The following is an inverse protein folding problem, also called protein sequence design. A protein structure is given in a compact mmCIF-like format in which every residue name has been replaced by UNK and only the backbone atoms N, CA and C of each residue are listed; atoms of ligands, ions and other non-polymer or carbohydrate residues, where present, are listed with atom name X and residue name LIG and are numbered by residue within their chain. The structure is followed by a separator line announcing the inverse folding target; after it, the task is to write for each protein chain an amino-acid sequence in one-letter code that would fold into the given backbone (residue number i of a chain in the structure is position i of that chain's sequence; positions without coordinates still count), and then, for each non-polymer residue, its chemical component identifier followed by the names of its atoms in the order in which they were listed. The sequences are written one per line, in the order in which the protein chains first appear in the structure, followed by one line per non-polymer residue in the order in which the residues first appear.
data_IF_923475949992
#
_entry.id   IF_923475949992
#
_cell.length_a   1.000
_cell.length_b   1.000
_cell.length_c   1.000
_cell.angle_alpha   90.00
_cell.angle_beta   90.00
_cell.angle_gamma   90.00
#
_symmetry.space_group_name_H-M   'P 1'
#
loop_
_entity.id
_entity.type
_entity.pdbx_description
1 polymer ?
#
# COMPACT_ATOMS: atom_id res chain seq x y z
N UNK A 1 26.50 51.46 3.14
CA UNK A 1 26.21 50.30 3.09
C UNK A 1 25.49 50.15 2.08
N UNK A 2 26.50 48.75 1.33
CA UNK A 2 26.19 48.47 0.08
C UNK A 2 24.81 47.33 -0.09
N UNK A 3 23.45 47.41 -0.13
CA UNK A 3 22.99 46.80 -0.02
C UNK A 3 22.63 45.51 -1.15
N UNK A 4 23.05 44.88 -0.80
CA UNK A 4 23.07 43.08 -1.93
C UNK A 4 21.41 43.01 -2.48
N UNK A 5 21.53 43.56 -3.49
CA UNK A 5 20.22 43.09 -4.38
C UNK A 5 20.16 41.55 -4.62
N UNK A 6 19.65 40.73 -4.20
CA UNK A 6 19.69 39.31 -5.13
C UNK A 6 18.80 39.32 -6.08
N UNK A 7 19.50 39.01 -7.18
CA UNK A 7 18.29 39.28 -8.64
C UNK A 7 17.86 38.07 -8.31
N UNK A 8 16.79 38.02 -7.83
CA UNK A 8 16.14 36.45 -8.19
C UNK A 8 15.62 36.24 -9.53
N UNK A 9 16.72 35.11 -9.64
CA UNK A 9 16.14 34.16 -11.41
C UNK A 9 15.11 33.79 -11.32
N UNK A 10 14.36 34.30 -12.25
CA UNK A 10 13.04 34.20 -12.10
C UNK A 10 12.67 32.85 -12.46
N UNK A 11 13.71 31.83 -12.95
CA UNK A 11 13.33 30.87 -13.22
C UNK A 11 14.04 29.19 -12.23
N UNK A 12 14.14 29.99 -11.04
CA UNK A 12 14.56 28.55 -9.98
C UNK A 12 13.52 28.49 -9.04
N UNK A 13 12.90 27.63 -9.65
CA UNK A 13 11.78 26.88 -8.47
C UNK A 13 12.44 26.10 -7.43
N UNK A 14 12.35 26.68 -6.02
CA UNK A 14 12.98 25.90 -4.68
C UNK A 14 12.33 24.70 -4.37
N UNK A 15 11.05 24.52 -5.07
CA UNK A 15 10.11 23.61 -3.84
C UNK A 15 10.49 22.69 -4.39
N UNK A 16 10.89 21.10 -3.93
CA UNK A 16 10.87 20.42 -4.30
C UNK A 16 9.48 19.40 -4.54
N UNK A 17 9.19 18.86 -6.05
CA UNK A 17 8.18 18.36 -6.19
C UNK A 17 7.58 16.92 -5.77
N UNK A 18 6.81 16.97 -4.90
CA UNK A 18 6.46 15.63 -4.43
C UNK A 18 5.42 14.87 -4.82
N UNK A 19 4.83 13.74 -5.24
CA UNK A 19 3.64 13.10 -5.74
C UNK A 19 3.86 11.84 -4.96
N UNK A 20 2.45 11.56 -4.38
CA UNK A 20 1.81 10.07 -4.41
C UNK A 20 1.00 9.40 -4.70
N UNK A 21 1.37 8.10 -5.32
CA UNK A 21 0.48 7.46 -6.30
C UNK A 21 -0.05 6.13 -6.05
N UNK A 22 -0.89 6.22 -5.52
CA UNK A 22 -2.01 5.48 -5.07
C UNK A 22 -2.60 3.88 -5.99
N UNK A 23 -2.08 2.91 -6.01
CA UNK A 23 -2.20 1.85 -7.09
C UNK A 23 -3.04 1.15 -6.82
N UNK A 24 -3.90 0.66 -7.28
CA UNK A 24 -5.72 -0.11 -7.62
C UNK A 24 -6.26 0.11 -5.72
N UNK A 25 -6.26 -0.71 -5.47
CA UNK A 25 -8.17 -0.17 -4.47
C UNK A 25 -7.38 -0.08 -2.78
N UNK A 26 -6.36 -1.15 -2.69
CA UNK A 26 -5.57 -0.63 -1.48
C UNK A 26 -4.85 0.65 -1.35
N UNK A 27 -4.11 0.51 -2.37
CA UNK A 27 -3.01 2.25 -2.54
C UNK A 27 -4.55 3.08 -2.85
N UNK A 28 -5.37 2.73 -3.52
CA UNK A 28 -6.56 4.35 -3.86
C UNK A 28 -7.24 4.45 -2.10
N UNK A 29 -7.10 3.70 -1.30
CA UNK A 29 -8.28 3.71 -0.01
C UNK A 29 -7.09 4.38 0.80
N UNK A 30 -5.44 3.79 0.96
CA UNK A 30 -4.67 4.37 1.95
C UNK A 30 -4.29 6.26 1.16
N UNK A 31 -4.05 6.39 0.01
CA UNK A 31 -4.30 7.65 -1.03
C UNK A 31 -5.07 8.60 -0.29
N UNK A 32 -6.82 8.17 0.03
CA UNK A 32 -7.71 8.91 0.68
C UNK A 32 -7.65 9.19 1.79
N UNK A 33 -6.85 8.32 2.83
CA UNK A 33 -6.72 8.46 4.42
C UNK A 33 -5.82 9.70 4.08
N UNK A 34 -4.38 9.46 3.10
CA UNK A 34 -3.69 10.53 3.15
C UNK A 34 -4.15 12.09 2.49
N UNK A 35 -5.07 12.03 1.32
CA UNK A 35 -5.54 13.52 1.21
C UNK A 35 -6.13 13.87 2.30
N UNK A 36 -7.18 13.51 3.20
CA UNK A 36 -7.59 13.74 4.33
C UNK A 36 -6.54 14.72 5.65
N UNK A 37 -5.38 13.92 5.17
CA UNK A 37 -4.52 14.93 6.39
C UNK A 37 -3.90 16.03 6.15
N UNK A 38 -4.17 16.76 5.38
CA UNK A 38 -3.85 18.44 4.89
C UNK A 38 -2.62 18.33 4.68
N UNK A 39 -1.96 17.26 4.38
CA UNK A 39 -0.22 17.74 3.69
C UNK A 39 -0.03 18.80 2.95
N UNK A 40 0.12 19.96 2.90
CA UNK A 40 0.53 20.96 2.00
C UNK A 40 1.39 20.68 0.82
N UNK A 41 1.56 21.02 -0.08
CA UNK A 41 2.01 20.79 -1.48
C UNK A 41 2.45 19.45 -2.12
N UNK A 42 1.44 18.32 -1.75
CA UNK A 42 1.86 17.05 -2.10
C UNK A 42 0.77 16.89 -3.31
N UNK A 43 1.26 16.37 -4.36
CA UNK A 43 0.18 15.93 -5.70
C UNK A 43 0.05 14.31 -5.56
N UNK A 44 -1.44 14.36 -5.50
CA UNK A 44 -2.13 13.27 -5.19
C UNK A 44 -2.52 12.09 -6.38
N UNK A 45 -2.14 11.13 -6.53
CA UNK A 45 -2.64 10.25 -8.19
C UNK A 45 -3.14 9.36 -7.79
N UNK A 46 -4.55 8.62 -8.03
CA UNK A 46 -5.22 8.07 -8.21
C UNK A 46 -5.27 7.24 -9.06
N UNK A 47 -4.56 6.11 -9.72
CA UNK A 47 -4.67 4.90 -10.75
C UNK A 47 -5.04 3.36 -10.32
N UNK A 48 -5.81 3.14 -11.37
CA UNK A 48 -7.04 2.19 -10.74
C UNK A 48 -7.51 1.94 -12.57
N UNK A 49 -8.12 0.22 -12.75
CA UNK A 49 -8.36 -0.57 -13.85
C UNK A 49 -9.76 -0.27 -13.03
N UNK A 50 -10.24 0.12 -12.10
CA UNK A 50 -11.65 -0.13 -11.59
C UNK A 50 -12.39 1.35 -11.37
N UNK A 51 -13.06 1.82 -12.40
CA UNK A 51 -13.70 3.77 -12.75
C UNK A 51 -14.24 3.95 -11.02
N UNK A 52 -15.37 2.45 -10.70
CA UNK A 52 -15.87 3.16 -9.70
C UNK A 52 -14.78 4.04 -7.90
N UNK A 53 -13.74 2.68 -8.12
CA UNK A 53 -12.78 3.55 -7.21
C UNK A 53 -12.24 4.23 -7.59
N UNK A 54 -12.54 4.77 -8.84
CA UNK A 54 -11.72 6.06 -9.00
C UNK A 54 -12.79 7.29 -8.99
N UNK A 55 -13.57 6.90 -8.94
CA UNK A 55 -15.07 7.91 -8.42
C UNK A 55 -14.84 8.16 -7.12
N UNK A 56 -14.89 7.40 -6.56
CA UNK A 56 -14.73 7.45 -5.03
C UNK A 56 -13.10 8.05 -4.33
N UNK A 57 -12.45 8.02 -5.14
CA UNK A 57 -11.02 8.63 -5.27
C UNK A 57 -10.91 10.10 -4.61
N UNK A 58 -10.04 10.42 -3.08
CA UNK A 58 -10.26 12.14 -3.09
C UNK A 58 -8.93 12.42 -4.02
N UNK A 59 -8.24 12.26 -4.47
CA UNK A 59 -6.98 12.53 -5.25
C UNK A 59 -7.19 13.38 -6.37
N UNK A 60 -6.53 14.44 -6.12
CA UNK A 60 -6.77 15.50 -6.96
C UNK A 60 -6.36 15.12 -8.41
N UNK A 61 -5.46 14.18 -8.86
CA UNK A 61 -5.47 13.70 -10.14
C UNK A 61 -5.67 12.24 -10.40
N UNK A 62 -6.68 11.85 -11.55
CA UNK A 62 -7.01 9.97 -11.45
C UNK A 62 -7.09 9.49 -12.78
N UNK A 63 -6.14 8.36 -13.04
CA UNK A 63 -6.06 8.14 -14.12
C UNK A 63 -6.60 6.74 -14.16
N UNK A 64 -7.73 6.47 -15.06
CA UNK A 64 -8.17 4.89 -15.10
C UNK A 64 -7.02 4.06 -16.26
N UNK A 65 -6.52 3.16 -15.55
CA UNK A 65 -5.91 2.17 -16.41
C UNK A 65 -6.70 1.06 -17.22
N UNK A 66 -6.18 0.44 -18.66
CA UNK A 66 -6.83 -0.79 -19.09
C UNK A 66 -8.08 -0.38 -19.31
N UNK A 67 -8.58 0.43 -19.93
CA UNK A 67 -9.62 1.07 -20.48
C UNK A 67 -10.31 0.39 -21.35
N UNK A 68 -9.93 -0.71 -22.28
CA UNK A 68 -10.19 -1.01 -23.54
C UNK A 68 -10.47 -2.82 -22.57
N UNK A 69 -9.18 -3.15 -22.16
CA UNK A 69 -8.97 -4.11 -21.81
C UNK A 69 -9.79 -4.54 -20.35
N UNK A 70 -10.24 -3.97 -19.73
CA UNK A 70 -10.97 -4.55 -17.96
C UNK A 70 -12.67 -3.33 -18.32
N UNK A 71 -12.77 -2.68 -19.12
CA UNK A 71 -13.82 -2.14 -19.50
C UNK A 71 -14.60 -1.18 -18.16
N UNK A 72 -13.30 -0.94 -16.91
CA UNK A 72 -13.94 -0.45 -15.68
C UNK A 72 -14.33 -0.78 -14.83
N UNK A 73 -14.07 -2.45 -15.07
CA UNK A 73 -14.77 -3.70 -13.84
C UNK A 73 -13.50 -4.07 -12.92
N UNK A 74 -12.55 -3.52 -13.18
CA UNK A 74 -10.70 -4.26 -12.15
C UNK A 74 -10.30 -4.95 -13.25
N UNK A 75 -9.03 -5.76 -12.77
CA UNK A 75 -7.95 -6.35 -12.79
C UNK A 75 -8.69 -8.22 -12.80
N UNK A 76 -9.98 -8.01 -11.88
CA UNK A 76 -10.23 -9.44 -11.73
C UNK A 76 -9.53 -10.44 -11.15
N UNK A 77 -8.20 -9.70 -9.93
CA UNK A 77 -7.23 -10.15 -9.16
C UNK A 77 -6.04 -11.28 -9.99
N UNK A 78 -6.48 -10.59 -11.17
CA UNK A 78 -5.09 -11.04 -12.03
C UNK A 78 -3.93 -10.12 -12.20
N UNK A 79 -2.68 -10.19 -11.59
CA UNK A 79 -1.85 -9.17 -11.94
C UNK A 79 -1.31 -8.90 -13.13
N UNK A 80 -1.55 -9.76 -13.97
CA UNK A 80 -0.72 -9.65 -16.03
C UNK A 80 -1.84 -9.05 -16.26
N UNK A 81 -3.14 -8.64 -15.89
CA UNK A 81 -4.45 -7.96 -16.54
C UNK A 81 -3.39 -6.66 -15.80
N UNK A 82 -3.40 -6.58 -14.49
CA UNK A 82 -2.79 -5.07 -14.05
C UNK A 82 -1.91 -4.46 -15.06
N UNK A 83 -1.25 -5.45 -15.13
CA UNK A 83 0.16 -4.92 -16.03
C UNK A 83 0.06 -4.59 -17.09
N UNK A 84 -0.64 -5.01 -17.80
CA UNK A 84 -0.93 -4.92 -19.43
C UNK A 84 -1.89 -3.40 -19.06
N UNK A 85 -2.64 -3.51 -18.18
CA UNK A 85 -3.67 -2.03 -17.94
C UNK A 85 -2.73 -0.59 -17.89
N UNK A 86 -1.59 -1.06 -17.15
CA UNK A 86 -0.84 0.16 -16.72
C UNK A 86 0.14 0.39 -18.24
N UNK A 87 0.87 -0.65 -19.12
CA UNK A 87 1.52 -0.37 -20.23
C UNK A 87 0.60 -0.07 -21.03
N UNK A 88 -1.00 -0.03 -21.24
CA UNK A 88 -2.37 0.89 -22.29
C UNK A 88 -1.86 2.32 -21.95
N UNK A 89 -1.48 2.58 -20.93
CA UNK A 89 -1.78 3.81 -20.50
C UNK A 89 -0.54 4.61 -20.12
N UNK A 90 0.60 4.18 -20.35
CA UNK A 90 1.89 4.49 -20.34
C UNK A 90 2.58 5.64 -20.21
N UNK A 91 2.14 5.80 -21.30
CA UNK A 91 2.41 7.61 -22.01
C UNK A 91 1.18 8.67 -20.89
N UNK A 92 0.09 8.20 -20.62
CA UNK A 92 -0.79 9.19 -19.58
C UNK A 92 -0.21 9.31 -18.01
N UNK A 93 0.57 7.88 -17.98
CA UNK A 93 0.63 8.19 -16.55
C UNK A 93 2.48 8.62 -16.26
N UNK A 94 3.27 8.23 -17.23
CA UNK A 94 4.33 9.30 -17.37
C UNK A 94 4.15 11.06 -17.78
N UNK A 95 3.14 11.37 -18.31
CA UNK A 95 2.85 12.58 -18.62
C UNK A 95 2.50 13.39 -16.67
N UNK A 96 1.90 11.94 -16.25
CA UNK A 96 1.27 12.92 -14.70
C UNK A 96 2.24 12.69 -13.61
N UNK A 97 3.71 12.50 -14.00
CA UNK A 97 4.76 12.22 -13.12
C UNK A 97 5.86 12.55 -13.31
N UNK A 98 5.78 12.97 -14.58
CA UNK A 98 7.39 13.99 -15.64
C UNK A 98 7.80 15.04 -14.68
N UNK A 99 7.65 15.79 -13.89
CA UNK A 99 7.48 16.99 -13.26
C UNK A 99 8.03 16.80 -11.72
N UNK A 100 7.83 15.47 -11.36
CA UNK A 100 8.31 15.38 -9.94
C UNK A 100 9.75 14.75 -9.73
N UNK A 101 10.20 15.80 -8.60
CA UNK A 101 11.42 15.51 -8.45
C UNK A 101 11.49 13.79 -7.38
N UNK A 102 10.44 13.40 -6.79
CA UNK A 102 10.23 12.33 -6.08
C UNK A 102 8.90 11.96 -5.91
N UNK A 103 8.73 10.44 -6.49
CA UNK A 103 7.62 10.17 -5.78
C UNK A 103 7.24 8.94 -5.28
N UNK A 104 6.88 8.91 -4.33
CA UNK A 104 5.71 7.26 -3.69
C UNK A 104 4.55 6.57 -4.17
N UNK A 105 5.06 5.15 -4.16
CA UNK A 105 4.16 4.36 -5.06
C UNK A 105 2.85 3.83 -3.39
N UNK A 106 1.84 4.27 -3.65
CA UNK A 106 1.81 3.00 -2.53
C UNK A 106 0.47 1.97 -2.77
N UNK A 107 0.56 0.54 -2.58
CA UNK A 107 -0.42 -0.43 -3.25
C UNK A 107 -0.23 -1.28 -2.18
N UNK A 108 -1.83 -1.83 -1.96
CA UNK A 108 -1.68 -2.94 -1.51
C UNK A 108 -1.53 -4.55 -2.43
N UNK A 109 -0.69 -5.44 -2.30
CA UNK A 109 -0.02 -6.33 -3.22
C UNK A 109 -0.81 -7.23 -2.65
N UNK A 110 -0.58 -8.41 -3.96
CA UNK A 110 -1.26 -9.89 -3.92
C UNK A 110 -3.08 -9.82 -4.70
N UNK A 111 -3.18 -8.57 -4.64
CA UNK A 111 -4.29 -7.92 -6.19
C UNK A 111 -4.35 -8.11 -7.48
N UNK A 112 -4.98 -7.66 -7.84
CA UNK A 112 -4.80 -7.44 -9.43
C UNK A 112 -3.90 -6.38 -10.07
N UNK A 113 -4.35 -5.42 -9.59
CA UNK A 113 -4.17 -4.05 -10.45
C UNK A 113 -3.02 -3.51 -9.20
N UNK A 114 -3.17 -3.34 -7.93
CA UNK A 114 -1.79 -3.32 -7.45
C UNK A 114 -0.53 -3.86 -7.21
N UNK A 115 -0.62 -5.12 -7.75
CA UNK A 115 0.46 -6.05 -8.14
C UNK A 115 1.05 -6.15 -9.04
N UNK A 116 0.14 -5.59 -10.02
CA UNK A 116 0.19 -5.90 -11.36
C UNK A 116 1.14 -4.34 -12.14
N UNK A 117 0.30 -3.14 -11.60
CA UNK A 117 0.56 -2.02 -12.14
C UNK A 117 1.72 -1.12 -11.12
N UNK A 118 1.70 -1.26 -10.36
CA UNK A 118 2.74 -0.80 -9.57
C UNK A 118 4.08 -1.41 -9.98
N UNK A 119 4.92 -2.06 -10.60
CA UNK A 119 5.60 -2.51 -11.05
C UNK A 119 5.67 -1.74 -12.07
N UNK A 120 4.89 -1.30 -13.29
CA UNK A 120 5.48 -0.58 -14.54
C UNK A 120 5.26 0.92 -13.96
N UNK A 121 4.22 1.36 -13.37
CA UNK A 121 4.45 3.11 -12.69
C UNK A 121 5.97 3.16 -12.52
N UNK A 122 6.44 1.95 -11.43
CA UNK A 122 7.76 2.36 -10.60
C UNK A 122 9.14 2.41 -12.06
N UNK A 123 8.81 1.91 -13.33
CA UNK A 123 9.35 1.56 -14.17
C UNK A 123 9.61 2.71 -14.97
N UNK A 124 8.27 3.39 -15.26
CA UNK A 124 8.12 4.72 -15.61
C UNK A 124 9.34 5.46 -15.06
N UNK A 125 8.90 5.69 -13.85
CA UNK A 125 9.68 7.02 -12.87
C UNK A 125 10.98 6.83 -13.34
N UNK A 126 11.72 5.57 -13.29
CA UNK A 126 13.06 5.19 -13.20
C UNK A 126 13.28 5.27 -14.11
N UNK A 127 12.73 5.43 -15.70
CA UNK A 127 12.88 5.79 -17.19
C UNK A 127 12.80 7.25 -17.31
N UNK A 128 12.26 7.82 -16.29
CA UNK A 128 12.48 9.69 -16.24
C UNK A 128 13.35 10.29 -15.18
N UNK A 129 13.84 9.44 -14.26
CA UNK A 129 15.21 9.49 -12.85
C UNK A 129 14.54 10.34 -11.78
N UNK A 130 13.17 9.94 -11.55
CA UNK A 130 12.82 10.42 -10.42
C UNK A 130 12.62 9.62 -9.10
N UNK A 131 13.33 9.80 -8.19
CA UNK A 131 13.66 9.29 -6.62
C UNK A 131 12.07 8.99 -6.85
N UNK A 132 12.37 7.52 -6.27
CA UNK A 132 11.08 6.58 -6.55
C UNK A 132 11.29 5.50 -4.79
N UNK A 133 10.32 5.59 -4.01
CA UNK A 133 10.45 4.97 -2.81
C UNK A 133 8.49 4.25 -2.81
N UNK A 134 8.68 3.10 -2.76
CA UNK A 134 7.52 2.25 -2.71
C UNK A 134 7.29 1.95 -1.01
N UNK A 135 5.77 2.02 -0.91
CA UNK A 135 5.30 1.36 0.71
C UNK A 135 4.09 0.74 -0.03
N UNK A 136 4.25 -0.25 0.63
CA UNK A 136 3.60 -1.35 0.14
C UNK A 136 2.74 -2.23 1.11
N UNK A 137 1.90 -2.77 0.91
CA UNK A 137 1.60 -4.02 1.93
C UNK A 137 1.18 -5.40 1.58
N UNK A 138 1.91 -6.11 2.46
CA UNK A 138 1.27 -8.41 1.86
C UNK A 138 -0.01 -8.22 3.05
N UNK A 139 -0.43 -9.34 1.72
CA UNK A 139 -1.86 -9.68 3.00
C UNK A 139 -2.05 -10.05 3.82
N UNK A 140 -3.17 -10.16 4.52
CA UNK A 140 -2.83 -10.55 5.72
C UNK A 140 -3.34 -12.16 5.63
N UNK A 141 -2.99 -13.11 6.65
CA UNK A 141 -3.11 -14.44 6.63
C UNK A 141 -4.39 -15.07 6.26
N UNK A 142 -5.73 -14.43 6.64
CA UNK A 142 -7.13 -15.10 6.10
C UNK A 142 -7.31 -14.30 4.94
N UNK A 143 -6.58 -13.79 3.86
CA UNK A 143 -6.86 -13.56 2.49
C UNK A 143 -6.03 -14.85 1.80
N UNK A 144 -5.36 -15.45 2.11
CA UNK A 144 -4.84 -16.94 1.57
C UNK A 144 -3.75 -17.16 0.83
N UNK A 145 -2.96 -17.97 0.88
CA UNK A 145 -1.82 -17.86 -0.08
C UNK A 145 -1.61 -17.81 -0.96
N UNK A 146 -2.57 -18.13 -2.04
CA UNK A 146 -2.79 -17.27 -3.08
C UNK A 146 -2.30 -16.37 -3.52
N UNK A 147 -3.02 -14.92 -2.47
CA UNK A 147 -2.73 -14.07 -2.43
C UNK A 147 -1.37 -13.35 -2.13
N UNK A 148 -0.47 -14.14 -0.85
CA UNK A 148 0.93 -13.91 -0.60
C UNK A 148 1.46 -14.24 -1.63
N UNK A 149 1.38 -15.37 -2.32
CA UNK A 149 2.48 -15.85 -3.54
C UNK A 149 2.06 -14.75 -4.22
N UNK A 150 1.27 -13.72 -4.87
CA UNK A 150 0.95 -13.29 -5.55
C UNK A 150 1.95 -11.76 -5.46
N UNK A 151 1.66 -11.49 -4.01
CA UNK A 151 2.15 -10.20 -3.62
C UNK A 151 3.88 -10.65 -3.42
N UNK A 152 4.45 -11.15 -3.10
CA UNK A 152 5.63 -11.80 -3.35
C UNK A 152 6.15 -11.35 -4.47
N UNK A 153 5.32 -12.48 -5.47
CA UNK A 153 5.94 -12.03 -6.90
C UNK A 153 5.78 -10.83 -7.15
N UNK A 154 4.60 -10.01 -7.15
CA UNK A 154 4.77 -8.10 -7.56
C UNK A 154 5.71 -7.20 -6.65
N UNK A 155 5.99 -7.92 -5.41
CA UNK A 155 7.14 -7.08 -4.43
C UNK A 155 8.23 -7.42 -5.40
N UNK A 156 8.39 -8.57 -5.95
CA UNK A 156 10.29 -9.20 -6.26
C UNK A 156 10.55 -7.94 -7.74
N UNK A 157 9.11 -7.70 -8.67
CA UNK A 157 9.21 -7.23 -9.55
C UNK A 157 9.61 -5.69 -9.06
N UNK A 158 8.52 -5.22 -8.59
CA UNK A 158 8.47 -3.57 -8.00
C UNK A 158 10.06 -3.28 -7.49
N UNK A 159 10.46 -4.31 -6.69
CA UNK A 159 11.78 -4.19 -6.16
C UNK A 159 12.91 -3.46 -7.43
N UNK A 160 12.74 -3.85 -8.49
CA UNK A 160 14.01 -3.93 -9.75
C UNK A 160 13.42 -2.30 -10.40
N UNK A 161 12.89 -1.48 -9.87
CA UNK A 161 12.59 -0.69 -10.48
C UNK A 161 12.47 0.82 -9.61
N UNK A 162 12.61 1.04 -8.11
CA UNK A 162 12.45 1.47 -7.28
C UNK A 162 13.23 1.85 -6.18
N UNK A 163 13.85 2.98 -5.83
CA UNK A 163 15.05 3.21 -4.93
C UNK A 163 15.07 2.64 -4.25
N UNK A 164 14.27 2.52 -3.01
CA UNK A 164 13.86 2.10 -1.61
C UNK A 164 12.59 1.21 -2.10
N UNK A 165 12.18 0.36 -0.97
CA UNK A 165 10.89 -0.50 -0.97
C UNK A 165 10.47 -0.60 0.37
N UNK A 166 9.87 -0.44 1.11
CA UNK A 166 9.24 -0.58 2.03
C UNK A 166 7.84 -1.63 1.82
N UNK A 167 8.33 -2.60 2.94
CA UNK A 167 7.20 -3.77 3.05
C UNK A 167 6.56 -3.59 4.32
N UNK A 168 5.38 -3.59 4.29
CA UNK A 168 4.89 -4.23 5.23
C UNK A 168 3.19 -5.01 5.61
N UNK A 169 3.95 -6.09 6.60
CA UNK A 169 3.44 -7.02 6.70
C UNK A 169 1.84 -6.81 7.32
N UNK A 170 0.70 -6.90 6.88
CA UNK A 170 -0.26 -6.43 7.72
C UNK A 170 -0.49 -7.94 8.94
N UNK A 171 -0.03 -8.94 8.72
CA UNK A 171 -0.50 -9.67 10.18
C UNK A 171 0.43 -9.27 11.26
N UNK A 172 1.85 -8.31 10.71
CA UNK A 172 2.59 -7.52 12.24
C UNK A 172 1.49 -6.96 12.65
N UNK A 173 0.93 -6.04 11.91
CA UNK A 173 -0.31 -5.04 12.61
C UNK A 173 -1.14 -5.65 13.79
N UNK A 174 -1.52 -6.85 13.49
CA UNK A 174 -2.66 -7.50 14.80
C UNK A 174 -1.66 -8.08 15.52
N UNK A 175 -0.47 -7.92 15.55
CA UNK A 175 -0.01 -8.84 16.67
C UNK A 175 0.43 -7.98 17.85
N UNK A 176 0.47 -8.36 19.07
CA UNK A 176 0.53 -7.40 20.36
C UNK A 176 -0.66 -6.93 21.24
N UNK A 177 -1.52 -6.82 19.78
CA UNK A 177 -2.67 -5.94 19.85
C UNK A 177 -3.72 -6.77 21.46
N UNK A 178 -4.08 -5.49 22.75
CA UNK A 178 -4.82 -5.69 23.67
C UNK A 178 -6.58 -6.38 23.22
N UNK A 179 -7.08 -6.20 22.30
CA UNK A 179 -7.99 -6.73 21.42
C UNK A 179 -8.78 -6.69 20.17
N UNK A 180 -8.61 -7.90 19.68
CA UNK A 180 -9.11 -8.38 18.49
C UNK A 180 -9.79 -7.49 17.83
N UNK A 181 -9.19 -6.65 16.22
CA UNK A 181 -9.31 -6.07 15.98
C UNK A 181 -10.41 -6.56 14.77
N UNK A 182 -11.96 -5.59 14.36
CA UNK A 182 -12.85 -6.26 13.21
C UNK A 182 -12.27 -6.53 12.11
N UNK A 183 -12.84 -7.16 10.79
CA UNK A 183 -11.75 -6.92 9.48
C UNK A 183 -12.00 -5.30 9.17
N UNK A 184 -12.76 -4.39 9.39
CA UNK A 184 -13.07 -2.97 8.89
C UNK A 184 -11.72 -2.41 9.41
N UNK A 185 -11.80 -2.83 11.13
CA UNK A 185 -10.27 -1.50 11.60
C UNK A 185 -9.14 -2.18 11.31
N UNK A 186 -8.92 -3.65 10.97
CA UNK A 186 -7.93 -4.24 10.72
C UNK A 186 -7.04 -3.34 8.90
N UNK A 187 -8.35 -3.58 7.98
CA UNK A 187 -7.51 -3.35 7.11
C UNK A 187 -7.70 -1.21 7.20
N UNK A 188 -8.07 -0.24 8.17
CA UNK A 188 -8.53 0.59 8.42
C UNK A 188 -7.06 0.83 8.77
N UNK A 189 -6.55 0.70 9.62
CA UNK A 189 -4.81 0.20 10.74
C UNK A 189 -4.01 0.01 8.84
N UNK A 190 -3.99 -0.97 8.15
CA UNK A 190 -3.18 -0.79 7.30
C UNK A 190 -3.07 0.46 6.29
N UNK A 191 -4.17 0.54 6.01
CA UNK A 191 -3.99 2.11 5.28
C UNK A 191 -3.77 3.09 5.70
N UNK A 192 -3.95 3.21 7.50
CA UNK A 192 -3.15 4.62 8.18
C UNK A 192 -1.55 4.12 8.42
N UNK A 193 -1.25 2.80 8.22
CA UNK A 193 0.41 2.55 8.10
C UNK A 193 1.07 3.17 6.94
N UNK A 194 0.07 2.88 5.82
CA UNK A 194 0.90 3.31 4.56
C UNK A 194 0.97 4.75 4.68
N UNK A 195 -0.15 5.54 5.32
CA UNK A 195 -0.52 7.21 5.52
C UNK A 195 1.01 7.66 6.38
N UNK A 196 1.26 6.93 7.45
CA UNK A 196 2.21 7.18 8.30
C UNK A 196 3.53 7.00 7.59
N UNK A 197 3.88 6.08 6.81
CA UNK A 197 5.02 5.58 6.21
C UNK A 197 5.17 6.48 5.32
N UNK A 198 4.46 7.01 4.23
CA UNK A 198 4.51 7.99 3.12
C UNK A 198 4.82 9.36 3.74
N UNK A 199 3.51 10.21 5.25
CA UNK A 199 4.00 11.22 5.48
C UNK A 199 5.49 11.34 6.54
N UNK A 200 6.15 10.51 7.10
CA UNK A 200 6.86 10.59 7.86
C UNK A 200 8.35 10.72 6.99
N UNK A 201 8.19 10.28 5.94
CA UNK A 201 9.23 10.75 4.84
C UNK A 201 9.05 12.41 4.46
N UNK A 202 7.72 12.63 4.09
CA UNK A 202 7.20 13.73 3.29
C UNK A 202 7.59 15.30 3.91
N UNK A 203 7.00 14.93 5.36
CA UNK A 203 7.15 16.04 6.70
C UNK A 203 8.56 16.42 6.57
N UNK A 204 9.65 15.16 6.47
CA UNK A 204 10.86 16.00 7.10
C UNK A 204 11.84 16.79 5.88
N UNK A 205 10.69 16.74 4.39
CA UNK A 205 11.29 17.32 3.29
C UNK A 205 10.20 18.78 3.03
N UNK A 206 8.65 18.58 3.38
CA UNK A 206 8.18 19.64 2.72
C UNK A 206 8.24 20.53 4.42
N UNK A 207 7.41 19.63 5.26
CA UNK A 207 7.55 20.93 6.92
C UNK A 207 8.62 21.80 7.08
N UNK A 208 8.17 22.85 7.81
CA UNK A 208 9.34 24.17 8.43
C UNK A 208 9.46 23.13 10.03
N UNK A 209 9.69 22.01 10.21
CA UNK A 209 10.28 21.45 11.24
C UNK A 209 11.71 22.70 12.07
N UNK A 210 12.06 22.12 13.39
CA UNK A 210 13.00 22.58 14.28
C UNK A 210 14.69 22.75 13.34
N UNK A 211 14.43 21.14 13.60
CA UNK A 211 15.64 20.07 12.34
C UNK A 211 15.08 19.91 11.37
N UNK A 212 15.13 20.96 9.94
CA UNK A 212 14.60 20.14 8.56
C UNK A 212 15.95 19.34 7.76
N UNK A 213 15.31 18.35 7.27
CA UNK A 213 16.43 17.81 6.38
C UNK A 213 16.33 18.51 4.89
N UNK A 214 17.45 18.72 4.03
CA UNK A 214 17.00 18.88 2.74
C UNK A 214 16.83 17.50 1.92
N UNK A 215 16.28 17.73 0.68
CA UNK A 215 15.67 16.75 -0.27
C UNK A 215 17.20 16.02 -0.87
N UNK A 216 18.31 16.43 -0.54
CA UNK A 216 19.47 15.78 -1.07
C UNK A 216 19.53 15.25 0.02
N UNK A 217 19.60 15.29 1.51
CA UNK A 217 19.68 14.49 2.74
C UNK A 217 19.20 13.02 2.19
N UNK A 218 18.10 13.77 2.17
CA UNK A 218 16.93 12.21 1.92
C UNK A 218 17.03 11.19 0.56
N UNK A 219 17.51 12.07 -0.25
CA UNK A 219 17.67 11.41 -1.40
C UNK A 219 18.79 10.45 -1.50
N UNK A 220 20.40 11.40 -0.74
CA UNK A 220 21.21 10.27 -0.50
C UNK A 220 21.14 8.72 0.54
N UNK A 221 19.93 8.89 1.52
CA UNK A 221 19.90 7.72 2.04
C UNK A 221 18.39 6.64 0.97
N UNK A 222 17.93 7.28 0.30
CA UNK A 222 16.66 6.81 0.18
C UNK A 222 17.21 6.08 -1.45
N UNK A 223 18.43 6.68 -2.27
CA UNK A 223 18.29 6.26 -3.96
C UNK A 223 19.21 4.77 -3.64
N UNK A 224 18.62 3.97 -4.17
CA UNK A 224 19.61 2.79 -4.61
C UNK A 224 19.89 1.96 -3.18
N UNK A 225 18.98 1.85 -2.61
CA UNK A 225 18.80 1.46 -0.84
C UNK A 225 17.92 0.03 -0.85
N UNK A 226 17.54 -0.25 -1.75
CA UNK A 226 16.77 -1.63 -2.02
C UNK A 226 15.56 -1.65 -0.87
N UNK A 227 15.64 -2.73 -0.35
CA UNK A 227 14.57 -3.24 1.03
C UNK A 227 15.34 -2.30 1.89
N UNK A 228 14.06 -1.58 2.68
CA UNK A 228 13.89 -0.65 3.82
C UNK A 228 12.81 -1.30 5.01
N UNK A 229 13.40 -1.00 6.14
CA UNK A 229 12.23 -1.37 7.06
C UNK A 229 11.83 0.23 7.79
N UNK A 230 10.50 -0.09 8.15
CA UNK A 230 10.11 0.86 9.11
C UNK A 230 9.39 0.54 10.29
N UNK A 231 9.78 1.59 11.14
CA UNK A 231 9.49 0.96 12.56
C UNK A 231 8.88 2.45 13.19
N UNK A 232 7.99 2.42 14.10
CA UNK A 232 7.50 3.22 14.71
C UNK A 232 7.55 3.39 16.56
N UNK A 233 7.77 4.07 17.38
CA UNK A 233 8.14 4.01 18.79
C UNK A 233 7.36 5.41 18.88
N UNK A 234 6.52 5.10 19.92
CA UNK A 234 5.92 6.36 20.95
C UNK A 234 6.07 6.26 22.34
N UNK A 235 6.56 6.93 23.37
CA UNK A 235 6.90 7.45 24.70
C UNK A 235 6.38 8.78 25.16
N UNK A 236 5.87 8.44 26.35
CA UNK A 236 4.99 9.66 27.42
C UNK A 236 6.03 9.86 28.57
N UNK A 237 5.84 10.94 29.04
CA UNK A 237 6.59 11.71 30.08
C UNK A 237 7.83 11.65 30.80
N UNK A 238 8.54 10.83 31.65
CA UNK A 238 9.55 11.06 32.38
C UNK A 238 10.71 10.55 31.67
N UNK A 239 10.18 9.34 30.77
CA UNK A 239 11.02 8.19 30.38
C UNK A 239 10.95 8.23 29.02
N UNK A 240 10.05 9.26 28.35
CA UNK A 240 9.45 9.21 26.91
C UNK A 240 10.53 8.57 25.64
N UNK A 241 11.89 8.98 25.77
CA UNK A 241 12.90 9.31 24.75
C UNK A 241 13.39 7.50 25.03
N UNK A 242 13.38 7.12 25.96
CA UNK A 242 13.97 5.87 26.55
C UNK A 242 12.45 4.87 26.02
N UNK A 243 11.45 4.78 25.85
CA UNK A 243 10.65 4.24 25.67
C UNK A 243 10.22 4.21 24.08
N UNK A 244 10.11 5.37 23.64
CA UNK A 244 9.79 6.08 22.44
C UNK A 244 10.94 4.57 21.41
N UNK A 245 12.30 4.99 21.83
CA UNK A 245 13.82 4.08 21.33
C UNK A 245 13.30 2.72 20.97
N UNK A 246 13.00 2.13 22.69
CA UNK A 246 12.95 0.82 22.37
C UNK A 246 11.45 0.03 21.90
N UNK A 247 10.35 0.66 22.05
CA UNK A 247 9.32 0.62 20.87
C UNK A 247 9.80 0.55 19.33
N UNK A 248 10.71 1.11 18.96
CA UNK A 248 11.33 1.48 17.81
C UNK A 248 12.26 -0.05 17.14
N UNK A 249 13.18 -0.36 18.45
CA UNK A 249 13.99 -1.17 18.38
C UNK A 249 13.20 -2.63 18.64
N UNK A 250 11.91 -2.44 18.88
CA UNK A 250 11.42 -4.07 19.60
C UNK A 250 9.92 -3.94 18.71
N UNK A 251 10.10 -2.79 17.50
CA UNK A 251 9.13 -2.89 16.51
C UNK A 251 8.36 -4.41 15.76
N UNK A 252 7.55 -4.98 15.58
CA UNK A 252 7.36 -6.10 15.04
C UNK A 252 6.84 -5.67 13.54
N UNK A 253 6.81 -4.54 13.23
CA UNK A 253 6.82 -3.67 11.73
C UNK A 253 8.65 -4.14 11.03
N UNK A 254 9.26 -4.41 12.03
CA UNK A 254 10.92 -4.90 11.81
C UNK A 254 10.96 -6.57 11.08
N UNK A 255 11.00 -6.74 9.92
CA UNK A 255 10.98 -7.54 9.11
C UNK A 255 12.18 -8.56 10.05
N UNK A 256 13.23 -7.40 10.46
CA UNK A 256 14.24 -7.96 10.40
C UNK A 256 14.64 -7.06 11.61
N UNK A 257 16.01 -7.45 12.68
CA UNK A 257 16.77 -6.24 13.38
C UNK A 257 16.85 -5.40 12.90
N UNK A 258 17.05 -4.34 13.09
CA UNK A 258 17.45 -2.73 12.80
C UNK A 258 19.24 -3.09 12.43
N UNK A 259 19.71 -4.20 13.11
CA UNK A 259 21.12 -4.25 13.33
C UNK A 259 21.73 -5.07 12.03
N UNK A 260 22.61 -4.17 11.23
CA UNK A 260 23.25 -4.45 10.10
C UNK A 260 22.51 -3.19 9.24
N UNK A 261 21.66 -2.44 9.40
CA UNK A 261 20.78 -1.10 9.18
C UNK A 261 22.45 0.01 8.55
N UNK A 262 22.67 0.17 7.37
CA UNK A 262 24.13 0.98 7.11
C UNK A 262 23.26 2.23 6.65
N UNK A 263 22.06 2.35 6.87
CA UNK A 263 21.58 3.89 6.55
C UNK A 263 20.26 4.03 7.50
N UNK A 264 20.27 4.92 8.14
CA UNK A 264 18.80 5.25 8.77
C UNK A 264 18.52 6.64 8.60
N UNK A 265 17.13 6.83 8.67
CA UNK A 265 16.30 8.03 8.59
C UNK A 265 15.40 8.18 10.06
N UNK A 266 15.47 9.43 10.81
CA UNK A 266 15.05 9.51 12.05
C UNK A 266 14.22 10.58 12.05
N UNK A 267 12.77 10.50 12.40
CA UNK A 267 11.71 11.61 12.57
C UNK A 267 11.55 11.48 13.64
N UNK A 268 11.71 12.72 14.39
CA UNK A 268 11.14 12.67 15.86
C UNK A 268 10.59 13.73 16.13
N UNK A 269 8.94 13.74 16.16
CA UNK A 269 8.02 14.23 16.65
C UNK A 269 7.65 14.42 18.00
N UNK A 270 7.65 15.73 18.42
CA UNK A 270 7.37 16.11 19.60
C UNK A 270 7.55 17.15 20.28
N UNK A 271 7.00 17.02 21.67
CA UNK A 271 6.05 18.22 22.86
C UNK A 271 7.52 19.16 22.87
N UNK A 272 6.67 20.77 22.92
CA UNK A 272 7.70 21.81 23.30
C UNK A 272 8.63 21.62 24.46
N UNK A 273 8.37 20.51 25.37
CA UNK A 273 8.78 20.79 26.96
C UNK A 273 10.11 19.32 26.84
N UNK A 274 9.93 18.64 25.67
CA UNK A 274 11.59 17.92 25.34
C UNK A 274 12.93 18.14 25.25
N UNK A 275 14.21 17.56 26.19
CA UNK A 275 15.02 18.16 25.93
C UNK A 275 15.66 17.85 25.19
N UNK A 276 16.63 18.45 24.95
CA UNK A 276 17.83 18.08 23.97
C UNK A 276 18.54 16.72 24.52
N UNK A 277 18.47 16.59 25.69
CA UNK A 277 19.28 15.16 26.10
C UNK A 277 18.65 14.08 25.43
N UNK A 278 17.08 14.33 25.60
CA UNK A 278 16.12 13.00 25.54
C UNK A 278 16.28 12.68 24.00
N UNK A 279 16.22 13.85 23.08
CA UNK A 279 16.81 13.42 21.47
C UNK A 279 18.17 12.99 21.39
N UNK A 280 19.01 12.85 22.23
CA UNK A 280 20.54 13.05 22.23
C UNK A 280 20.34 11.25 22.35
N UNK A 281 19.80 11.10 23.74
CA UNK A 281 19.31 9.53 24.67
C UNK A 281 18.43 8.38 23.37
N UNK A 282 17.65 9.19 22.84
CA UNK A 282 16.83 8.43 21.67
C UNK A 282 17.50 7.74 20.50
N UNK A 283 18.26 9.00 19.81
CA UNK A 283 18.95 8.57 18.69
C UNK A 283 20.21 8.10 18.68
N UNK A 284 21.03 8.04 20.03
CA UNK A 284 21.84 7.18 20.50
C UNK A 284 21.51 5.70 20.63
N UNK A 285 20.56 5.60 21.09
CA UNK A 285 19.67 3.56 21.44
C UNK A 285 19.87 3.63 20.12
N UNK A 286 19.19 4.16 19.36
CA UNK A 286 18.45 3.33 17.60
C UNK A 286 20.03 3.15 16.82
N UNK A 287 20.61 4.42 17.18
CA UNK A 287 22.35 4.10 16.07
C UNK A 287 22.83 2.56 16.90
N UNK A 288 23.34 3.09 18.29
CA UNK A 288 23.59 1.57 19.15
C UNK A 288 23.22 0.43 18.67
N UNK A 289 21.79 0.28 18.09
CA UNK A 289 21.48 -0.91 17.45
C UNK A 289 21.69 -1.16 16.69
N UNK A 290 21.79 0.13 15.28
CA UNK A 290 22.23 -0.46 13.50
C UNK A 290 23.79 -1.52 13.87
N UNK A 291 24.33 -0.61 12.73
CA UNK A 291 26.07 -1.15 12.04
C UNK A 291 26.75 -0.38 12.44
N UNK A 292 27.46 -0.55 12.82
CA UNK A 292 28.94 0.17 13.57
C UNK A 292 29.43 1.87 12.76
N UNK A 293 29.42 1.54 11.24
CA UNK A 293 29.53 2.35 10.26
C UNK A 293 28.14 2.76 10.05
N UNK A 294 26.87 3.20 10.48
CA UNK A 294 25.72 3.58 10.22
C UNK A 294 25.98 5.24 9.77
N UNK A 295 25.22 5.35 8.52
CA UNK A 295 25.00 6.41 7.83
C UNK A 295 23.54 7.29 8.77
N UNK A 296 23.50 8.23 9.62
CA UNK A 296 22.03 8.63 10.50
C UNK A 296 22.01 9.70 9.72
N UNK A 297 20.33 10.29 9.33
CA UNK A 297 20.47 11.11 9.13
C UNK A 297 19.15 11.22 10.14
N UNK A 298 18.95 12.59 10.96
CA UNK A 298 17.63 12.69 11.50
C UNK A 298 16.82 14.07 11.33
N UNK A 299 15.67 14.64 11.31
CA UNK A 299 14.95 15.38 11.33
C UNK A 299 13.79 15.28 12.80
N UNK A 300 13.57 16.91 13.13
CA UNK A 300 12.77 16.89 14.09
C UNK A 300 11.77 17.78 14.31
N UNK A 301 10.38 17.94 14.90
CA UNK A 301 9.03 18.41 14.43
C UNK A 301 8.36 18.43 15.79
N UNK A 302 8.46 19.79 16.03
CA UNK A 302 7.34 20.02 17.49
C UNK A 302 5.71 20.52 17.02
N UNK A 303 5.01 19.59 18.24
CA UNK A 303 3.60 19.66 17.63
C UNK A 303 2.69 20.04 19.33
N UNK A 304 2.38 20.86 18.93
CA UNK A 304 1.45 21.92 20.19
C UNK A 304 0.35 21.11 21.07
N UNK A 305 0.24 19.92 20.29
CA UNK A 305 -1.04 19.20 21.08
C UNK A 305 -0.33 18.05 21.56
N UNK A 306 0.63 17.54 21.52
CA UNK A 306 1.67 16.81 22.47
C UNK A 306 1.97 16.96 23.31
N UNK A 307 1.62 16.81 24.61
CA UNK A 307 1.78 16.79 26.22
C UNK A 307 3.30 15.39 26.84
N UNK A 308 4.14 16.31 26.82
CA UNK A 308 5.20 15.67 28.03
C UNK A 308 5.16 14.20 27.12
N UNK A 309 5.23 14.08 25.34
CA UNK A 309 5.62 12.91 24.48
C UNK A 309 6.18 13.18 23.46
N UNK A 310 7.01 11.79 23.02
CA UNK A 310 7.73 11.88 21.58
C UNK A 310 7.50 10.94 20.73
N UNK A 311 7.04 11.02 19.39
CA UNK A 311 7.00 9.94 18.79
C UNK A 311 8.75 10.01 17.38
N UNK A 312 8.89 9.02 17.68
CA UNK A 312 10.10 8.37 16.74
C UNK A 312 9.75 7.32 15.26
N UNK A 313 9.93 8.17 14.37
CA UNK A 313 9.65 6.93 12.99
C UNK A 313 10.96 6.94 12.41
N UNK A 314 11.38 5.51 12.60
CA UNK A 314 12.90 5.14 12.13
C UNK A 314 12.61 4.16 10.57
N UNK A 315 13.20 4.68 9.43
CA UNK A 315 13.89 4.10 8.13
C UNK A 315 14.92 3.95 8.19
N UNK A 316 15.15 2.00 8.50
CA UNK A 316 16.63 1.16 8.06
C UNK A 316 16.80 0.55 7.33
N UNK A 317 18.09 1.62 6.22
CA UNK A 317 18.23 0.57 4.89
C UNK A 317 19.55 0.40 4.78
N UNK A 318 19.60 -0.36 3.44
CA UNK A 318 20.92 -1.00 3.17
C UNK A 318 21.50 -1.87 3.77
N UNK A 319 20.96 -3.03 4.36
CA UNK A 319 21.03 -3.90 4.36
C UNK A 319 21.79 -5.07 3.64
N UNK A 320 22.83 -5.09 3.57
CA UNK A 320 23.53 -6.69 3.21
C UNK A 320 22.92 -7.78 2.71
N UNK A 321 22.46 -8.05 1.65
CA UNK A 321 22.16 -9.14 1.45
C UNK A 321 20.71 -9.82 1.97
N UNK A 322 19.73 -9.30 2.40
CA UNK A 322 18.36 -9.55 2.39
C UNK A 322 17.63 -10.66 1.52
N UNK A 323 18.52 -10.91 0.40
CA UNK A 323 18.20 -11.95 -0.58
C UNK A 323 18.07 -13.17 -0.52
N UNK A 324 18.35 -13.23 0.24
CA UNK A 324 18.23 -14.91 0.88
C UNK A 324 17.72 -15.34 1.99
N UNK A 325 17.11 -14.54 2.56
CA UNK A 325 16.34 -14.72 3.87
C UNK A 325 14.16 -15.20 3.47
N UNK A 326 14.37 -14.27 1.92
CA UNK A 326 12.74 -14.58 1.66
C UNK A 326 12.27 -15.40 1.40
N UNK A 327 13.40 -16.53 0.71
CA UNK A 327 13.61 -17.80 -0.28
C UNK A 327 13.84 -19.08 0.69
N UNK A 328 13.73 -19.06 1.78
CA UNK A 328 14.03 -20.12 2.39
C UNK A 328 12.76 -20.71 3.73
N UNK A 329 11.88 -20.56 3.55
CA UNK A 329 10.62 -20.88 4.32
C UNK A 329 9.88 -22.68 3.02
N UNK A 330 10.68 -22.89 2.07
CA UNK A 330 10.25 -24.16 1.80
C UNK A 330 10.42 -25.41 2.74
N UNK A 331 9.65 -26.44 2.53
CA UNK A 331 9.48 -27.19 4.42
C UNK A 331 11.06 -28.01 3.74
N UNK A 332 11.90 -28.14 4.61
CA UNK A 332 13.03 -29.09 4.87
C UNK A 332 12.57 -30.60 4.26
N UNK A 333 13.07 -30.51 2.64
CA UNK A 333 12.78 -32.14 2.35
C UNK A 333 13.75 -32.54 3.06
N UNK A 334 13.82 -33.43 3.83
CA UNK A 334 14.56 -34.88 4.40
C UNK A 334 15.40 -35.14 3.55
N UNK A 335 16.68 -35.04 3.42
CA UNK A 335 17.12 -36.62 2.72
C UNK A 335 16.77 -37.34 3.30
N UNK A 336 16.44 -38.56 2.98
CA UNK A 336 16.42 -40.14 3.44
C UNK A 336 17.53 -40.55 2.46
N UNK A 337 19.03 -40.42 3.68
CA UNK A 337 19.59 -41.28 3.16
C UNK A 337 19.46 -42.73 2.46
N UNK A 338 20.10 -42.86 1.69
CA UNK A 338 19.86 -44.35 1.30
C UNK A 338 19.64 -45.66 1.97
N UNK A 339 19.41 -46.59 2.08
CA UNK A 339 19.32 -47.50 2.53
C UNK A 339 20.31 -48.48 1.81
N UNK A 340 21.54 -48.67 2.26
CA UNK A 340 22.54 -49.73 1.79
C UNK A 340 21.82 -51.31 1.33
N UNK A 341 21.87 -51.88 0.58
CA UNK A 341 21.52 -53.25 0.25
C UNK A 341 21.81 -54.37 1.00
N UNK A 342 20.59 -55.12 0.76
CA UNK A 342 21.10 -56.49 1.39
C UNK A 342 20.34 -57.44 0.14
N UNK A 343 21.36 -58.02 -0.36
CA UNK A 343 21.40 -59.38 -0.53
C UNK A 343 20.39 -59.67 -2.08
N UNK A 344 20.75 -59.79 -2.82
CA UNK A 344 19.82 -60.72 -4.11
C UNK A 344 20.06 -62.27 -3.63
N UNK A 345 18.67 -63.09 -4.43
CA UNK A 345 18.41 -64.47 -4.15
C UNK A 345 18.33 -64.47 -5.53
N UNK A 346 18.38 -65.28 -6.62
CA UNK A 346 18.36 -65.50 -7.96
C UNK A 346 17.24 -66.02 -7.55
N UNK A 347 15.85 -65.44 -8.46
CA UNK A 347 14.95 -66.19 -8.68
C UNK A 347 14.78 -66.41 -10.40
N UNK A 348 15.23 -67.63 -10.99
CA UNK A 348 14.70 -67.96 -12.22
C UNK A 348 13.61 -67.79 -13.06
N UNK A 349 13.88 -67.05 -14.53
CA UNK A 349 13.03 -66.51 -15.15
C UNK A 349 11.52 -67.74 -15.72
N UNK A 350 10.52 -67.61 -16.10
CA UNK A 350 9.91 -68.06 -16.93
C UNK A 350 9.72 -68.11 -17.91
N UNK A 351 9.96 -69.10 -18.99
CA UNK A 351 9.64 -68.61 -20.73
C UNK A 351 8.19 -67.96 -21.14
N UNK A 352 8.59 -67.47 -22.31
CA UNK A 352 7.49 -67.02 -22.76
C UNK A 352 6.64 -68.14 -23.41
N UNK A 353 5.12 -67.51 -23.61
CA UNK A 353 4.39 -67.72 -24.40
C UNK A 353 3.46 -67.00 -24.91
N UNK A 354 2.92 -66.76 -26.29
CA UNK A 354 2.35 -65.42 -26.63
C UNK A 354 1.02 -65.53 -26.11
N UNK A 355 0.16 -64.72 -26.01
CA UNK A 355 -1.17 -64.30 -25.84
C UNK A 355 -1.68 -63.65 -26.60
N UNK A 356 -2.37 -63.78 -27.88
CA UNK A 356 -3.11 -62.88 -28.83
C UNK A 356 -4.08 -61.94 -28.17
N UNK A 357 -3.88 -60.93 -28.45
CA UNK A 357 -4.70 -59.22 -28.28
C UNK A 357 -5.90 -59.65 -29.10
N UNK A 358 -7.18 -59.37 -28.39
CA UNK A 358 -8.48 -58.92 -29.15
C UNK A 358 -8.24 -57.79 -29.82
N UNK A 359 -8.57 -57.60 -31.29
CA UNK A 359 -9.25 -56.73 -31.97
C UNK A 359 -10.84 -55.91 -31.61
N UNK A 360 -10.40 -54.79 -31.02
CA UNK A 360 -11.74 -53.96 -31.34
C UNK A 360 -11.50 -53.28 -32.32
N UNK A 361 -13.11 -53.60 -33.30
CA UNK A 361 -13.00 -52.58 -34.07
C UNK A 361 -13.75 -51.87 -34.00
N UNK A 362 -13.68 -50.78 -34.55
CA UNK A 362 -14.12 -49.28 -34.82
C UNK A 362 -15.35 -49.44 -35.72
N UNK A 363 -16.51 -48.84 -35.29
CA UNK A 363 -17.84 -49.16 -36.15
C UNK A 363 -17.22 -47.81 -37.20
N UNK A 364 -17.13 -47.77 -38.35
CA UNK A 364 -17.58 -46.86 -39.51
C UNK A 364 -18.88 -46.06 -39.35
N UNK A 365 -18.65 -44.88 -39.89
CA UNK A 365 -20.57 -44.22 -39.83
C UNK A 365 -20.19 -43.77 -41.54
N UNK A 366 -21.22 -44.80 -42.36
CA UNK A 366 -21.49 -44.12 -43.34
C UNK A 366 -22.28 -43.12 -43.09
N UNK A 367 -22.35 -42.10 -44.36
CA UNK A 367 -22.92 -41.31 -44.73
C UNK A 367 -24.07 -41.63 -45.31
N UNK A 368 -24.99 -41.35 -45.22
CA UNK A 368 -26.40 -40.89 -46.12
C UNK A 368 -27.02 -39.49 -46.09
N UNK A 369 -27.31 -38.75 -46.68
CA UNK A 369 -27.81 -37.50 -47.11
C UNK A 369 -29.22 -38.45 -47.42
N UNK A 370 -29.99 -37.59 -46.25
CA UNK A 370 -31.79 -37.28 -47.08
C UNK A 370 -32.51 -36.62 -46.01
N UNK A 371 -33.13 -35.05 -46.56
CA UNK A 371 -33.94 -34.31 -45.93
C UNK A 371 -34.91 -35.03 -45.07
N UNK A 372 -35.22 -34.10 -43.86
CA UNK A 372 -36.36 -33.91 -43.45
C UNK A 372 -36.77 -33.38 -42.30
N UNK A 373 -37.18 -32.17 -42.33
CA UNK A 373 -38.11 -31.46 -40.71
C UNK A 373 -38.77 -32.20 -39.77
N UNK A 374 -37.80 -32.12 -38.63
CA UNK A 374 -38.09 -31.85 -37.13
C UNK A 374 -38.76 -30.86 -36.28
N UNK A 375 -39.54 -29.89 -36.61
CA UNK A 375 -40.40 -29.01 -35.70
C UNK A 375 -39.72 -29.13 -33.87
N UNK A 376 -39.43 -27.85 -34.05
CA UNK A 376 -39.07 -26.99 -32.94
C UNK A 376 -40.40 -27.29 -32.26
N UNK A 377 -41.16 -27.59 -30.64
CA UNK A 377 -42.12 -27.17 -30.18
C UNK A 377 -42.56 -25.29 -29.99
N UNK A 378 -43.36 -24.84 -30.39
CA UNK A 378 -43.95 -24.05 -30.40
C UNK A 378 -44.20 -23.55 -28.68
N UNK A 379 -42.74 -21.85 -28.44
CA UNK A 379 -43.42 -21.46 -27.27
C UNK A 379 -44.87 -20.74 -27.37
N UNK A 380 -45.77 -21.51 -26.75
CA UNK A 380 -47.24 -20.76 -26.35
C UNK A 380 -46.82 -19.54 -25.35
N UNK A 381 -46.83 -18.25 -26.21
CA UNK A 381 -47.01 -17.10 -25.19
C UNK A 381 -48.48 -16.93 -24.75
N UNK A 382 -49.13 -16.63 -23.81
CA UNK A 382 -50.61 -16.87 -23.28
C UNK A 382 -51.08 -15.38 -23.95
N UNK A 383 -51.40 -14.79 -25.12
CA UNK A 383 -51.85 -13.76 -25.63
C UNK A 383 -53.04 -13.52 -24.51
N UNK A 384 -52.75 -12.47 -23.66
CA UNK A 384 -54.00 -11.13 -22.86
C UNK A 384 -53.20 -11.32 -21.44
N UNK A 385 -52.58 -9.45 -21.89
CA UNK A 385 -52.11 -8.95 -20.95
C UNK A 385 -53.56 -7.62 -21.18
N UNK A 386 -54.09 -7.22 -20.26
CA UNK A 386 -55.28 -6.29 -20.77
C UNK A 386 -54.47 -5.23 -20.78
N UNK A 387 -55.06 -4.26 -21.52
CA UNK A 387 -54.25 -3.07 -22.11
C UNK A 387 -53.97 -1.99 -20.11
N UNK A 388 -53.33 -1.36 -20.61
CA UNK A 388 -53.23 -0.55 -18.96
C UNK A 388 -54.08 0.68 -19.10
N UNK A 389 -54.94 0.97 -17.83
CA UNK A 389 -55.58 1.88 -18.21
C UNK A 389 -55.20 3.49 -17.99
N UNK A 390 -55.81 4.25 -18.65
CA UNK A 390 -54.95 5.82 -18.58
C UNK A 390 -54.83 6.08 -16.99
N UNK A 391 -53.53 6.67 -16.93
CA UNK A 391 -53.47 7.07 -15.36
C UNK A 391 -53.89 8.12 -15.75
N UNK A 392 -54.84 8.50 -14.10
CA UNK A 392 -55.60 9.38 -13.72
C UNK A 392 -54.39 10.98 -13.58
N UNK A 393 -54.55 12.04 -14.23
CA UNK A 393 -54.15 13.13 -13.32
C UNK A 393 -54.29 13.07 -11.64
N UNK A 394 -53.10 12.93 -10.69
CA UNK A 394 -53.21 13.76 -9.47
C UNK A 394 -54.28 15.27 -9.26
N UNK A 395 -55.09 14.98 -8.59
CA UNK A 395 -55.70 15.99 -8.42
C UNK A 395 -55.00 17.38 -7.35
N UNK A 396 -55.41 18.36 -7.65
CA UNK A 396 -54.31 19.28 -7.04
C UNK A 396 -54.47 19.04 -4.75
N UNK A 397 -53.34 18.88 -4.56
CA UNK A 397 -53.63 18.86 -3.10
C UNK A 397 -54.04 20.18 -2.39
N UNK A 398 -54.68 20.66 -1.22
CA UNK A 398 -55.24 21.97 -1.14
C UNK A 398 -53.64 22.38 -0.52
N UNK A 399 -53.31 23.89 -0.61
CA UNK A 399 -52.08 24.75 0.06
C UNK A 399 -52.26 24.85 1.20
N UNK A 400 -51.57 24.05 2.11
CA UNK A 400 -51.89 24.44 3.70
C UNK A 400 -50.86 25.60 3.68
N UNK A 401 -51.19 27.32 4.25
CA UNK A 401 -50.63 28.10 4.82
C UNK A 401 -49.40 27.32 6.05
N UNK A 402 -48.38 27.71 5.28
CA UNK A 402 -47.54 27.97 6.43
C UNK A 402 -47.25 28.74 7.89
N UNK A 403 -47.45 28.09 8.86
CA UNK A 403 -47.33 29.47 10.11
C UNK A 403 -46.03 30.15 9.41
N UNK A 404 -45.69 31.88 9.97
CA UNK A 404 -45.15 32.52 9.63
C UNK A 404 -44.17 31.90 10.93
N UNK A 405 -42.93 32.52 10.86
CA UNK A 405 -41.78 31.72 11.47
C UNK A 405 -41.75 32.78 12.49
N UNK A 406 -42.16 32.74 13.96
CA UNK A 406 -41.52 32.86 14.96
C UNK A 406 -39.63 33.64 15.14
N UNK A 407 -39.58 35.29 15.42
CA UNK A 407 -38.13 35.44 15.52
C UNK A 407 -37.13 34.59 15.99
N UNK A 408 -36.51 33.90 15.22
CA UNK A 408 -35.11 33.27 15.87
C UNK A 408 -34.28 33.96 16.85
N UNK A 409 -33.70 33.34 17.63
CA UNK A 409 -32.83 33.92 18.65
C UNK A 409 -31.52 33.99 17.86
N UNK A 410 -30.70 35.57 18.49
CA UNK A 410 -29.27 35.46 18.12
C UNK A 410 -28.02 34.37 17.67
N UNK A 411 -27.53 33.97 17.37
CA UNK A 411 -26.74 32.93 16.58
C UNK A 411 -25.89 33.22 18.20
N UNK A 412 -26.04 32.33 18.99
CA UNK A 412 -24.77 31.74 19.79
C UNK A 412 -23.47 31.40 19.18
N UNK A 413 -22.51 31.77 19.12
CA UNK A 413 -21.32 31.41 18.63
C UNK A 413 -21.37 29.85 18.00
N UNK A 414 -20.44 30.21 16.74
CA UNK A 414 -19.77 28.80 16.09
C UNK A 414 -19.58 27.97 16.24
N UNK A 415 -20.35 27.14 16.78
CA UNK A 415 -20.11 25.13 16.48
C UNK A 415 -19.01 25.72 15.61
N UNK A 416 -17.53 25.23 16.49
CA UNK A 416 -16.33 25.06 15.54
C UNK A 416 -16.32 23.51 15.25
N UNK A 417 -16.59 23.56 13.45
CA UNK A 417 -16.73 21.89 12.87
C UNK A 417 -15.46 21.39 14.02
N UNK A 418 -15.50 20.02 14.38
CA UNK A 418 -14.33 19.46 14.67
C UNK A 418 -13.91 18.88 13.92
N UNK A 419 -13.06 19.41 13.67
CA UNK A 419 -11.92 19.23 12.76
C UNK A 419 -11.42 17.70 13.57
N UNK A 420 -11.63 16.64 12.82
CA UNK A 420 -11.16 15.35 13.09
C UNK A 420 -9.42 15.63 13.51
N UNK A 421 -9.04 15.67 14.83
CA UNK A 421 -7.65 15.53 14.66
C UNK A 421 -7.30 14.31 14.15
N UNK A 422 -6.20 14.75 13.60
CA UNK A 422 -4.91 13.67 12.39
C UNK A 422 -4.48 13.42 13.62
N UNK A 423 -4.09 13.77 14.52
CA UNK A 423 -3.19 13.15 15.52
C UNK A 423 -4.04 12.32 16.66
N UNK A 424 -5.01 12.33 16.82
CA UNK A 424 -5.95 11.20 17.67
C UNK A 424 -6.04 9.75 16.95
N UNK A 425 -5.83 10.05 15.63
CA UNK A 425 -5.53 9.08 14.41
C UNK A 425 -4.03 8.55 14.73
N UNK A 426 -3.17 8.91 14.92
CA UNK A 426 -2.06 8.52 15.40
C UNK A 426 -1.61 7.90 16.23
N UNK A 427 -1.52 8.56 17.53
CA UNK A 427 -1.86 8.56 18.78
C UNK A 427 -2.87 7.46 19.29
N UNK A 428 -3.93 6.88 18.15
CA UNK A 428 -4.50 5.64 18.67
C UNK A 428 -3.93 4.81 18.16
N UNK A 429 -3.41 4.78 17.00
CA UNK A 429 -2.64 3.62 16.27
C UNK A 429 -1.31 3.57 17.14
N UNK A 430 -0.85 4.45 17.36
CA UNK A 430 0.37 4.15 18.73
C UNK A 430 0.00 3.67 20.40
N UNK A 431 -1.26 4.11 20.70
CA UNK A 431 -1.96 3.39 21.95
C UNK A 431 -2.05 1.93 21.48
N UNK A 432 -2.47 1.54 19.96
CA UNK A 432 -2.41 0.14 19.72
C UNK A 432 -1.28 -0.26 19.64
N UNK A 433 0.02 -0.21 19.12
CA UNK A 433 1.07 -0.59 19.16
C UNK A 433 1.67 -0.78 20.39
N UNK A 434 1.97 0.36 21.23
CA UNK A 434 2.29 0.62 22.72
C UNK A 434 1.78 -0.09 23.49
N UNK A 435 0.43 -0.30 23.89
CA UNK A 435 -0.41 -0.88 24.99
C UNK A 435 0.13 -2.50 25.20
N UNK A 436 1.10 -2.72 24.09
CA UNK A 436 1.61 -4.61 24.02
C UNK A 436 2.86 -4.63 23.56
N UNK A 437 3.80 -4.30 24.66
CA UNK A 437 4.72 -4.22 25.01
C UNK A 437 5.31 -4.16 26.23
#
# INVERSE_FOLDING_TARGET
MASFVFESNENFDPDVKIKVIGVGGGGGNALNCMVNSDVEDIEYISINTDARALRNSKASNRIQIGAKLTKGRGAGNKPAVGKESAEENRDEIADAIKDADMIFITAGMGGGTGTGAAPIVAQIAQELGILTVAVVTKPFNFEREAKMNQAEMGIAELKKYVDSLIVIPNEKLLVGLDKPLTMKESFALADDILKVGVKSISDLIVDDGFINLDFADVSTIMKGAGYAHMAIGHGAGKDKATEAAKAVISSPLLETSISGAKRLLINIVMSDDVMASDVDTATKMITDSAADDVECIFGTAFKEDMNDEMTITVIAAGFDNIGSAFTSSSPSSTKVEPIDTYNSVPVQAPKDEPVSAPVVTEPQVQSNDDDEDLLTPPVIFPDNLPDPEPEQEPEPTPIIETPQPEPQPEPKSAHKHKVVDEDEDLIAIMEILDKNY
#
